data_IF_377418913124
#
_entry.id   IF_377418913124
#
_cell.length_a   1.000
_cell.length_b   1.000
_cell.length_c   1.000
_cell.angle_alpha   90.00
_cell.angle_beta   90.00
_cell.angle_gamma   90.00
#
_symmetry.space_group_name_H-M   'P 1'
#
loop_
_entity.id
_entity.type
_entity.pdbx_description
1 polymer ?
#
# COMPACT_ATOMS: atom_id res chain seq x y z
N UNK A 1 15.16 3.55 -18.80
CA UNK A 1 14.11 2.55 -18.15
C UNK A 1 13.06 2.94 -17.75
N UNK A 2 12.15 2.31 -18.04
CA UNK A 2 10.29 2.86 -17.73
C UNK A 2 10.00 2.01 -16.35
N UNK A 3 9.96 3.19 -15.15
CA UNK A 3 9.88 2.14 -13.96
C UNK A 3 9.00 2.71 -13.59
N UNK A 4 7.94 1.70 -13.08
CA UNK A 4 6.52 1.77 -12.25
C UNK A 4 6.38 1.17 -10.80
N UNK A 5 6.27 2.04 -10.30
CA UNK A 5 6.38 2.25 -8.48
C UNK A 5 4.64 1.79 -8.06
N UNK A 6 4.35 0.77 -7.51
CA UNK A 6 2.94 0.94 -6.66
C UNK A 6 3.48 0.54 -5.46
N UNK A 7 2.90 1.58 -4.47
CA UNK A 7 3.03 1.85 -3.12
C UNK A 7 1.85 1.74 -2.49
N UNK A 8 1.83 0.75 -1.24
CA UNK A 8 0.74 0.52 -0.47
C UNK A 8 0.62 1.82 0.29
N UNK A 9 -0.32 1.69 1.19
CA UNK A 9 -0.82 3.24 1.96
C UNK A 9 -0.57 3.00 3.53
N UNK A 10 -1.25 2.30 4.23
CA UNK A 10 -1.37 1.99 5.47
C UNK A 10 -0.03 1.18 5.93
N UNK A 11 0.65 1.40 7.18
CA UNK A 11 1.64 0.86 7.67
C UNK A 11 3.03 1.44 6.28
N UNK A 12 2.54 1.81 5.73
CA UNK A 12 3.77 2.10 4.17
C UNK A 12 4.14 3.73 4.07
N UNK A 13 2.68 4.11 3.85
CA UNK A 13 2.81 5.98 3.20
C UNK A 13 2.29 6.58 5.26
N UNK A 14 1.78 5.78 6.04
CA UNK A 14 1.84 6.16 7.17
C UNK A 14 2.40 5.37 8.25
N UNK A 15 2.44 5.79 9.69
CA UNK A 15 3.23 4.99 10.38
C UNK A 15 2.56 3.78 11.08
N UNK A 16 1.25 3.36 10.83
CA UNK A 16 0.38 2.48 11.65
C UNK A 16 -0.39 2.39 10.55
N UNK A 17 -1.28 1.23 10.27
CA UNK A 17 -2.76 0.71 9.73
C UNK A 17 -3.90 2.28 10.47
N UNK A 18 -4.34 2.81 9.37
CA UNK A 18 -5.48 4.11 9.74
C UNK A 18 -6.69 2.94 9.89
N UNK A 19 -6.84 2.22 9.04
CA UNK A 19 -8.23 1.14 8.86
C UNK A 19 -7.84 0.58 10.32
N UNK A 20 -7.38 -0.19 10.65
CA UNK A 20 -7.18 -0.67 12.37
C UNK A 20 -7.55 0.38 13.43
N UNK A 21 -7.07 1.68 13.34
CA UNK A 21 -7.37 2.72 14.03
C UNK A 21 -8.67 3.25 14.53
N UNK A 22 -9.31 3.22 12.89
CA UNK A 22 -10.45 3.67 12.48
C UNK A 22 -11.45 2.59 13.23
N UNK A 23 -11.31 1.15 13.14
CA UNK A 23 -11.86 0.31 13.43
C UNK A 23 -12.04 0.15 15.16
N UNK A 24 -10.85 -0.03 15.50
CA UNK A 24 -10.46 0.44 17.25
C UNK A 24 -11.05 1.40 17.98
N UNK A 25 -10.94 2.82 17.42
CA UNK A 25 -11.99 4.02 18.02
C UNK A 25 -13.45 4.00 17.86
N UNK A 26 -14.08 3.38 16.40
CA UNK A 26 -15.28 3.72 16.41
C UNK A 26 -16.07 2.19 15.97
N UNK A 27 -15.66 1.09 16.01
CA UNK A 27 -15.99 0.10 15.15
C UNK A 27 -16.56 -0.53 16.43
N UNK A 28 -17.85 -1.32 16.43
CA UNK A 28 -17.90 -2.37 17.50
C UNK A 28 -16.95 -3.46 17.78
N UNK A 29 -16.38 -3.99 18.73
CA UNK A 29 -15.45 -4.56 19.03
C UNK A 29 -15.49 -6.15 18.37
N UNK A 30 -16.63 -6.59 17.80
CA UNK A 30 -16.77 -7.39 17.04
C UNK A 30 -16.04 -7.70 15.62
N UNK A 31 -15.30 -6.50 15.25
CA UNK A 31 -14.49 -6.09 13.55
C UNK A 31 -13.31 -7.24 14.44
N UNK A 32 -12.58 -7.87 15.37
CA UNK A 32 -11.82 -8.15 15.84
C UNK A 32 -12.12 -9.70 15.22
N UNK A 33 -12.94 -10.25 15.70
CA UNK A 33 -13.78 -11.54 14.95
C UNK A 33 -13.94 -11.47 13.31
N UNK A 34 -14.34 -10.74 12.98
CA UNK A 34 -13.93 -10.64 11.71
C UNK A 34 -12.64 -10.58 11.00
N UNK A 35 -11.58 -9.84 11.73
CA UNK A 35 -10.24 -10.00 11.30
C UNK A 35 -9.56 -11.15 11.19
N UNK A 36 -9.93 -11.77 12.66
CA UNK A 36 -9.54 -13.49 13.02
C UNK A 36 -9.87 -14.53 11.65
N UNK A 37 -11.04 -14.35 11.15
CA UNK A 37 -11.48 -14.76 10.17
C UNK A 37 -10.67 -15.06 8.99
N UNK A 38 -10.53 -13.97 8.66
CA UNK A 38 -9.49 -13.17 7.48
C UNK A 38 -8.03 -13.90 7.47
N UNK A 39 -7.60 -12.77 8.92
CA UNK A 39 -6.57 -13.78 9.62
C UNK A 39 -6.23 -15.75 9.10
N UNK A 40 -7.12 -15.71 9.61
CA UNK A 40 -6.94 -17.68 9.52
C UNK A 40 -7.53 -17.86 7.84
N UNK A 41 -7.58 -17.11 6.75
CA UNK A 41 -8.08 -17.60 5.31
C UNK A 41 -9.40 -18.36 5.35
N UNK A 42 -10.43 -17.85 6.46
CA UNK A 42 -11.88 -18.28 5.91
C UNK A 42 -12.63 -17.13 5.39
N UNK A 43 -12.27 -16.18 5.29
CA UNK A 43 -13.06 -14.69 4.23
C UNK A 43 -11.83 -14.22 3.45
N UNK A 44 -12.05 -13.61 2.72
CA UNK A 44 -11.01 -12.55 1.80
C UNK A 44 -11.35 -10.99 2.20
N UNK A 45 -9.94 -10.61 1.75
CA UNK A 45 -9.86 -9.21 2.54
C UNK A 45 -10.82 -8.40 2.22
N UNK A 46 -11.65 -8.58 0.62
CA UNK A 46 -12.82 -7.74 0.15
C UNK A 46 -13.73 -7.64 1.25
N UNK A 47 -14.15 -9.24 1.59
CA UNK A 47 -15.49 -9.48 2.68
C UNK A 47 -15.52 -9.11 4.31
N UNK A 48 -13.84 -9.46 4.22
CA UNK A 48 -13.51 -8.40 5.92
C UNK A 48 -13.98 -7.08 6.21
N UNK A 49 -13.49 -6.55 4.92
CA UNK A 49 -13.85 -4.62 4.90
C UNK A 49 -15.11 -4.57 4.57
N UNK A 50 -15.71 -5.11 4.30
CA UNK A 50 -17.24 -4.60 3.63
C UNK A 50 -17.89 -5.31 5.27
N UNK A 51 -17.72 -6.06 6.08
CA UNK A 51 -18.39 -6.45 7.25
C UNK A 51 -17.65 -5.44 8.25
N UNK A 52 -16.27 -5.32 8.10
CA UNK A 52 -15.70 -4.09 9.57
C UNK A 52 -16.02 -2.93 9.00
N UNK A 53 -16.83 -2.37 7.93
CA UNK A 53 -17.36 -1.49 7.33
C UNK A 53 -18.62 -1.10 7.84
N UNK A 54 -19.47 -2.08 7.75
CA UNK A 54 -20.84 -1.91 8.78
C UNK A 54 -20.90 -2.32 10.23
N UNK A 55 -19.56 -2.04 10.98
CA UNK A 55 -19.27 -2.06 12.47
C UNK A 55 -19.15 -0.79 12.64
N UNK A 56 -18.57 0.22 11.80
CA UNK A 56 -18.44 1.76 12.06
C UNK A 56 -19.27 2.45 12.75
N UNK A 57 -19.14 3.62 13.71
CA UNK A 57 -20.51 4.34 13.77
C UNK A 57 -19.85 5.56 14.60
N UNK A 58 -19.04 6.04 13.60
CA UNK A 58 -18.70 7.24 13.72
C UNK A 58 -19.30 8.76 12.51
N UNK A 59 -19.26 9.36 13.10
CA UNK A 59 -19.78 11.07 12.42
C UNK A 59 -18.43 11.32 11.25
N UNK A 60 -18.89 11.75 10.33
CA UNK A 60 -18.02 12.13 9.29
C UNK A 60 -16.43 12.98 10.19
N UNK A 61 -17.06 14.06 11.20
CA UNK A 61 -16.46 15.04 11.71
C UNK A 61 -15.43 14.64 12.83
N UNK A 62 -15.94 13.40 13.26
CA UNK A 62 -14.67 12.18 14.14
C UNK A 62 -14.08 11.49 13.53
N UNK A 63 -14.14 11.45 12.20
CA UNK A 63 -13.46 10.53 11.46
C UNK A 63 -12.58 11.43 11.01
N UNK A 64 -12.58 12.90 10.86
CA UNK A 64 -11.66 13.58 10.00
C UNK A 64 -10.93 14.14 11.14
N UNK A 65 -11.29 14.40 12.60
CA UNK A 65 -10.88 14.52 13.72
C UNK A 65 -9.50 13.50 13.93
N UNK A 66 -9.90 12.22 13.55
CA UNK A 66 -9.00 10.84 13.48
C UNK A 66 -8.00 11.04 12.95
N UNK A 67 -8.55 11.70 11.81
CA UNK A 67 -7.43 11.50 10.34
C UNK A 67 -6.39 12.50 10.62
N UNK A 68 -6.65 13.65 11.26
CA UNK A 68 -5.65 14.98 11.83
C UNK A 68 -4.84 14.60 12.25
N UNK A 69 -4.75 13.24 12.99
CA UNK A 69 -3.24 12.82 14.23
C UNK A 69 -3.03 11.77 13.33
N UNK A 70 -2.98 11.46 12.16
CA UNK A 70 -2.61 10.26 11.05
C UNK A 70 -1.30 10.78 11.00
N UNK A 71 -0.38 10.32 11.87
CA UNK A 71 1.29 10.24 11.00
C UNK A 71 1.61 9.57 9.79
N UNK A 72 2.55 10.30 9.13
CA UNK A 72 3.19 9.93 7.76
C UNK A 72 4.51 10.14 7.35
N UNK A 73 4.97 8.93 7.20
CA UNK A 73 6.59 9.12 7.19
C UNK A 73 7.16 10.30 5.99
N UNK A 74 7.73 10.98 6.42
CA UNK A 74 7.83 12.60 6.10
C UNK A 74 8.57 12.71 4.94
N UNK A 75 9.27 11.85 4.67
CA UNK A 75 10.15 11.47 3.32
C UNK A 75 9.23 10.71 2.47
N UNK A 76 8.11 10.72 2.52
CA UNK A 76 7.15 9.96 1.25
C UNK A 76 6.91 11.88 0.01
N UNK A 77 6.74 12.65 0.52
CA UNK A 77 6.81 13.71 -0.99
C UNK A 77 7.72 13.93 -1.27
N UNK A 78 9.35 13.33 -0.52
CA UNK A 78 10.35 13.78 -1.26
C UNK A 78 10.61 12.89 -2.39
N UNK A 79 10.59 11.20 -2.23
CA UNK A 79 10.52 10.59 -2.75
C UNK A 79 9.58 10.51 -3.84
N UNK A 80 8.61 11.04 -3.69
CA UNK A 80 7.30 10.79 -4.95
C UNK A 80 8.01 11.94 -6.01
N UNK A 81 8.64 13.13 -5.81
CA UNK A 81 9.37 14.20 -6.22
C UNK A 81 10.14 13.61 -6.84
N UNK A 82 11.20 13.05 -6.27
CA UNK A 82 12.50 12.39 -6.69
C UNK A 82 12.24 11.15 -8.26
N UNK A 83 11.15 10.16 -7.89
CA UNK A 83 10.42 9.26 -8.94
C UNK A 83 9.95 9.89 -9.91
N UNK A 84 8.96 10.65 -9.55
CA UNK A 84 8.52 11.52 -11.14
C UNK A 84 10.10 12.68 -11.69
N UNK A 85 10.99 13.38 -11.14
CA UNK A 85 11.68 13.82 -11.87
C UNK A 85 12.83 12.38 -12.43
N UNK A 86 13.11 11.37 -11.97
CA UNK A 86 13.35 10.30 -12.85
C UNK A 86 12.42 9.56 -13.94
N UNK A 87 11.30 10.44 -14.25
CA UNK A 87 10.12 9.76 -15.72
C UNK A 87 9.27 8.32 -14.95
N UNK A 88 9.79 8.15 -13.62
CA UNK A 88 8.53 7.06 -13.18
C UNK A 88 7.56 6.90 -12.84
N UNK A 89 6.64 6.57 -13.55
CA UNK A 89 4.87 6.03 -13.19
C UNK A 89 4.75 5.96 -11.74
N UNK A 90 4.09 6.43 -11.12
CA UNK A 90 4.04 6.23 -9.53
C UNK A 90 2.54 5.46 -9.53
N UNK A 91 2.14 4.77 -8.57
CA UNK A 91 0.65 4.94 -8.32
C UNK A 91 0.26 4.54 -6.28
N UNK A 92 -0.29 4.62 -5.53
CA UNK A 92 -0.58 3.93 -3.97
C UNK A 92 -2.20 3.06 -5.20
N UNK A 93 -1.93 1.90 -4.82
CA UNK A 93 -2.34 0.22 -4.68
C UNK A 93 -3.03 0.30 -3.20
N UNK A 94 -4.39 0.10 -2.73
CA UNK A 94 -4.51 -0.06 -1.43
C UNK A 94 -5.54 -0.42 -0.82
N UNK A 95 -5.54 -1.47 -0.19
CA UNK A 95 -6.37 -1.95 0.17
C UNK A 95 -7.92 -0.54 1.60
N UNK A 96 -6.74 -0.12 1.67
CA UNK A 96 -7.67 1.11 2.70
C UNK A 96 -8.86 2.00 1.99
N UNK A 97 -9.87 2.75 2.39
CA UNK A 97 -10.39 3.58 1.81
C UNK A 97 -10.06 5.06 1.49
N UNK A 98 -10.76 5.64 0.20
CA UNK A 98 -10.49 7.13 -0.13
C UNK A 98 -10.98 8.05 1.27
N UNK A 99 -12.13 7.33 2.31
CA UNK A 99 -12.00 8.19 3.10
C UNK A 99 -11.37 8.90 3.80
N UNK A 100 -10.36 8.03 3.67
CA UNK A 100 -9.09 8.36 5.02
C UNK A 100 -8.08 8.32 4.27
N UNK A 101 -7.54 8.31 3.03
CA UNK A 101 -6.60 7.85 2.06
C UNK A 101 -6.32 9.43 1.40
N UNK A 102 -7.38 9.57 0.57
CA UNK A 102 -7.32 11.13 0.07
C UNK A 102 -7.12 12.43 0.85
N UNK A 103 -7.81 12.75 2.01
CA UNK A 103 -7.59 14.06 3.02
C UNK A 103 -5.97 13.47 3.84
N UNK A 104 -5.36 12.78 4.59
CA UNK A 104 -4.02 12.36 4.49
C UNK A 104 -3.29 12.93 3.29
N UNK A 105 -3.58 12.34 1.97
CA UNK A 105 -2.84 12.82 1.16
C UNK A 105 -2.55 14.21 0.43
N UNK A 106 -3.72 15.02 0.70
CA UNK A 106 -4.22 16.39 0.50
C UNK A 106 -3.33 17.30 1.40
N UNK A 107 -3.11 16.71 2.94
CA UNK A 107 -2.52 17.50 4.11
C UNK A 107 -0.69 17.36 3.76
N UNK A 108 -0.92 16.53 3.30
CA UNK A 108 0.96 16.57 2.92
C UNK A 108 1.41 16.68 1.77
N UNK A 109 0.20 17.18 0.74
CA UNK A 109 0.58 17.81 -0.89
C UNK A 109 0.69 16.77 -1.60
N UNK A 110 0.95 15.99 -1.31
CA UNK A 110 1.11 14.59 -2.75
C UNK A 110 -0.05 14.35 -3.34
N UNK A 111 0.63 14.79 -4.78
CA UNK A 111 -0.82 13.83 -6.17
C UNK A 111 -0.21 13.13 -6.38
N UNK A 112 -0.93 11.86 -6.63
CA UNK A 112 -0.79 10.65 -7.16
C UNK A 112 -1.94 9.83 -7.34
N UNK A 113 -1.72 9.04 -8.55
CA UNK A 113 -2.69 8.19 -9.11
C UNK A 113 -3.07 6.97 -7.89
N UNK A 114 -4.56 6.86 -7.52
CA UNK A 114 -5.05 6.26 -6.41
C UNK A 114 -5.98 5.15 -6.40
N UNK A 115 -5.57 4.23 -6.28
CA UNK A 115 -6.53 2.89 -6.45
C UNK A 115 -6.95 2.22 -5.16
N UNK A 116 -7.85 2.67 -4.60
CA UNK A 116 -8.53 2.22 -3.45
C UNK A 116 -9.92 1.88 -3.23
N UNK A 117 -10.77 1.31 -1.87
CA UNK A 117 -11.66 1.16 -1.43
C UNK A 117 -12.69 2.16 -1.68
N UNK A 118 -14.21 2.25 -1.26
CA UNK A 118 -14.67 3.87 -0.83
C UNK A 118 -15.13 2.94 0.25
N UNK A 119 -15.21 3.75 1.32
CA UNK A 119 -16.31 4.50 2.37
C UNK A 119 -17.51 5.33 2.22
N UNK A 120 -18.94 4.32 2.08
CA UNK A 120 -19.76 5.33 1.93
C UNK A 120 -20.57 5.35 3.30
N UNK A 121 -21.07 6.97 3.48
CA UNK A 121 -21.99 7.24 4.81
C UNK A 121 -23.37 7.07 3.83
N UNK A 122 -23.88 6.01 4.77
CA UNK A 122 -25.23 5.81 5.02
C UNK A 122 -26.23 6.20 5.38
N UNK A 123 -25.76 7.12 6.55
CA UNK A 123 -26.67 7.82 7.78
C UNK A 123 -25.45 8.43 8.31
N UNK A 124 -26.13 9.14 9.57
CA UNK A 124 -25.72 10.48 10.20
C UNK A 124 -23.70 9.43 11.18
N UNK A 125 -24.27 8.47 11.15
CA UNK A 125 -22.79 7.51 11.64
C UNK A 125 -22.74 6.34 11.31
N UNK A 126 -23.64 5.88 10.23
CA UNK A 126 -23.10 4.03 9.83
C UNK A 126 -22.56 4.21 8.07
N UNK A 127 -22.37 3.26 7.91
CA UNK A 127 -20.96 3.52 6.77
C UNK A 127 -21.40 2.23 5.99
N UNK A 128 -20.20 1.84 4.38
CA UNK A 128 -20.26 0.66 3.98
C UNK A 128 -19.38 0.44 3.08
N UNK A 129 -18.62 -0.18 2.38
CA UNK A 129 -17.60 -0.07 1.70
C UNK A 129 -18.54 -0.18 0.53
N UNK A 130 -17.92 0.20 -0.83
CA UNK A 130 -17.36 -0.01 -2.06
C UNK A 130 -16.26 -0.64 -2.73
N UNK A 131 -16.46 -1.72 -3.39
CA UNK A 131 -15.29 -2.22 -4.23
C UNK A 131 -14.99 -1.79 -5.46
N UNK A 132 -14.27 -0.43 -6.35
CA UNK A 132 -14.78 -0.06 -7.51
C UNK A 132 -13.32 -0.48 -8.51
N UNK A 133 -12.88 -1.70 -7.75
CA UNK A 133 -11.37 -2.06 -8.51
C UNK A 133 -11.16 -3.79 -7.92
N UNK A 134 -12.37 -4.17 -8.29
CA UNK A 134 -12.25 -5.47 -7.86
C UNK A 134 -11.91 -6.78 -9.13
N UNK A 135 -10.88 -7.68 -8.76
CA UNK A 135 -10.50 -8.69 -9.59
C UNK A 135 -11.25 -9.52 -9.61
N UNK A 136 -12.55 -10.42 -10.42
CA UNK A 136 -13.09 -11.53 -10.28
C UNK A 136 -11.78 -12.93 -9.87
N UNK A 137 -10.67 -12.87 -10.52
CA UNK A 137 -9.64 -13.90 -10.62
C UNK A 137 -8.39 -13.63 -9.60
N UNK A 138 -9.11 -12.71 -8.84
CA UNK A 138 -8.07 -12.53 -7.83
C UNK A 138 -8.22 -13.67 -6.47
N UNK A 139 -6.51 -13.97 -6.48
CA UNK A 139 -6.42 -15.25 -5.44
C UNK A 139 -6.63 -15.04 -3.71
N UNK A 140 -6.42 -13.55 -3.63
CA UNK A 140 -6.42 -12.56 -2.39
C UNK A 140 -8.27 -12.50 -1.93
N UNK A 141 -9.21 -12.29 -3.04
CA UNK A 141 -10.46 -12.07 -3.14
C UNK A 141 -10.59 -10.48 -2.04
N UNK A 142 -9.17 -9.86 -2.78
CA UNK A 142 -9.02 -8.28 -2.23
C UNK A 142 -10.25 -7.42 -2.91
N UNK A 143 -9.78 -6.31 -2.69
CA UNK A 143 -11.18 -5.25 -2.44
C UNK A 143 -10.75 -4.55 -4.13
N UNK A 144 -8.95 -4.71 -3.40
CA UNK A 144 -8.30 -3.60 -4.74
C UNK A 144 -7.27 -4.77 -5.17
N UNK A 145 -7.02 -5.86 -5.91
CA UNK A 145 -6.47 -6.54 -6.96
C UNK A 145 -5.17 -6.43 -7.15
N UNK A 146 -4.17 -5.89 -6.46
CA UNK A 146 -2.56 -5.12 -6.56
C UNK A 146 -1.84 -5.81 -7.82
N UNK A 147 -2.21 -7.01 -7.92
CA UNK A 147 -1.77 -7.81 -9.31
C UNK A 147 -1.79 -7.15 -10.40
N UNK A 148 -3.37 -7.24 -10.62
CA UNK A 148 -3.98 -6.72 -11.49
C UNK A 148 -3.82 -5.09 -12.52
N UNK A 149 -2.70 -4.42 -11.10
CA UNK A 149 -2.34 -3.41 -11.70
C UNK A 149 -0.84 -3.02 -12.02
N UNK A 150 -0.13 -3.82 -12.08
CA UNK A 150 1.03 -3.88 -12.42
C UNK A 150 1.23 -3.77 -13.76
N UNK A 151 1.78 -2.93 -14.51
CA UNK A 151 2.45 -2.44 -15.91
C UNK A 151 3.18 -3.77 -16.89
N UNK A 152 2.48 -4.23 -17.89
CA UNK A 152 3.74 -4.81 -18.30
C UNK A 152 4.61 -4.39 -19.15
N UNK A 153 5.74 -4.64 -19.20
CA UNK A 153 6.57 -3.84 -19.80
C UNK A 153 7.82 -2.97 -19.00
N UNK A 154 7.47 -2.77 -17.88
CA UNK A 154 8.13 -1.74 -17.24
C UNK A 154 8.78 -2.60 -16.04
N UNK A 155 10.29 -1.69 -15.55
CA UNK A 155 10.56 -2.54 -14.33
C UNK A 155 9.48 -1.95 -13.09
N UNK A 156 9.09 -3.12 -12.50
CA UNK A 156 8.11 -2.74 -11.37
C UNK A 156 8.51 -2.96 -10.08
N UNK A 157 8.66 -1.89 -8.85
CA UNK A 157 9.17 -1.05 -8.36
C UNK A 157 7.91 -1.87 -7.25
N UNK A 158 7.28 -2.87 -5.90
CA UNK A 158 6.79 -2.61 -5.20
C UNK A 158 7.42 -1.93 -3.82
N UNK A 159 6.61 -1.08 -3.17
CA UNK A 159 6.74 -0.52 -1.77
C UNK A 159 5.66 -0.98 -1.15
N UNK A 160 5.87 -1.64 0.22
CA UNK A 160 5.23 -2.31 1.14
C UNK A 160 4.98 -2.35 2.16
N UNK A 161 4.45 -3.31 3.54
CA UNK A 161 4.59 -3.44 4.22
C UNK A 161 4.32 -4.95 4.70
N UNK A 162 2.96 -5.46 4.35
CA UNK A 162 2.17 -6.38 4.98
C UNK A 162 1.09 -7.68 3.95
N UNK A 163 0.21 -7.79 4.47
CA UNK A 163 -0.44 -9.19 3.79
C UNK A 163 -0.52 -9.27 2.54
N UNK A 164 -1.38 -7.67 2.45
CA UNK A 164 -2.00 -7.58 1.31
C UNK A 164 -0.99 -7.11 0.24
N UNK A 165 0.19 -7.20 0.07
CA UNK A 165 1.42 -6.91 -0.81
C UNK A 165 2.06 -8.25 -1.21
N UNK A 166 1.94 -9.49 -0.58
CA UNK A 166 2.24 -10.55 -0.84
C UNK A 166 2.18 -11.08 -2.05
N UNK A 167 0.77 -10.89 -2.85
CA UNK A 167 0.72 -11.33 -4.20
C UNK A 167 1.36 -10.39 -5.07
N UNK A 168 1.19 -9.36 -4.97
CA UNK A 168 1.80 -8.25 -5.97
C UNK A 168 3.65 -8.51 -5.90
N UNK A 169 3.95 -8.94 -4.98
CA UNK A 169 5.07 -8.84 -4.38
C UNK A 169 6.20 -9.98 -5.28
N UNK A 170 5.59 -10.86 -5.38
CA UNK A 170 5.98 -11.98 -6.33
C UNK A 170 5.85 -12.00 -7.79
N UNK A 171 5.04 -10.99 -8.58
CA UNK A 171 4.82 -9.87 -9.37
C UNK A 171 6.03 -9.10 -9.66
N UNK A 172 6.82 -8.51 -8.44
CA UNK A 172 7.70 -7.45 -8.50
C UNK A 172 9.07 -7.59 -9.25
N UNK A 173 9.53 -6.89 -10.23
CA UNK A 173 11.23 -7.02 -9.97
C UNK A 173 12.15 -6.50 -8.92
N UNK A 174 11.62 -5.72 -8.13
CA UNK A 174 12.40 -5.56 -6.80
C UNK A 174 11.38 -5.14 -5.63
N UNK A 175 11.30 -5.11 -4.43
CA UNK A 175 10.45 -4.69 -3.00
C UNK A 175 11.23 -4.44 -2.37
N UNK A 176 10.89 -3.14 -2.06
CA UNK A 176 11.53 -2.03 -0.85
C UNK A 176 10.31 -2.61 0.66
N UNK A 177 10.43 -3.20 0.97
CA UNK A 177 9.76 -4.32 1.90
C UNK A 177 10.19 -3.42 3.55
N UNK A 178 9.05 -3.27 4.15
CA UNK A 178 8.71 -2.88 5.43
C UNK A 178 8.33 -4.15 6.49
N UNK A 179 8.16 -3.94 7.52
CA UNK A 179 7.48 -4.97 8.50
C UNK A 179 7.19 -6.31 7.72
N UNK A 180 6.21 -7.20 7.87
CA UNK A 180 5.99 -8.70 7.56
C UNK A 180 6.49 -9.10 5.91
N UNK A 181 6.45 -8.13 5.10
CA UNK A 181 6.75 -8.26 4.11
C UNK A 181 8.29 -8.82 3.52
N UNK A 182 9.02 -8.14 4.60
CA UNK A 182 10.73 -8.65 4.45
C UNK A 182 10.48 -9.93 4.73
N UNK A 183 10.06 -10.68 5.39
CA UNK A 183 10.13 -11.96 5.68
C UNK A 183 9.73 -13.01 4.79
N UNK A 184 8.44 -12.06 4.55
CA UNK A 184 7.84 -12.83 2.99
C UNK A 184 8.60 -13.23 2.24
N UNK A 185 9.37 -11.69 1.46
CA UNK A 185 10.63 -12.00 0.44
C UNK A 185 11.71 -12.48 0.57
N UNK A 186 12.02 -12.51 2.01
CA UNK A 186 12.98 -13.62 2.31
C UNK A 186 12.79 -15.18 1.93
N UNK A 187 11.78 -15.32 2.33
CA UNK A 187 10.86 -17.00 2.29
C UNK A 187 11.10 -17.31 1.12
N UNK A 188 10.31 -16.54 0.21
CA UNK A 188 9.84 -16.58 -1.46
C UNK A 188 11.01 -16.62 -2.19
N UNK A 189 12.28 -16.10 -2.16
CA UNK A 189 13.59 -15.79 -2.49
C UNK A 189 13.42 -14.16 -3.61
N UNK A 190 12.22 -14.02 -2.75
CA UNK A 190 12.04 -12.51 -3.55
C UNK A 190 12.66 -11.26 -3.45
N UNK A 191 13.71 -10.94 -4.83
CA UNK A 191 14.44 -9.53 -4.74
C UNK A 191 13.65 -8.25 -3.94
N UNK A 192 14.48 -8.11 -2.56
CA UNK A 192 14.17 -6.75 -1.76
C UNK A 192 15.22 -6.09 -1.37
N UNK A 193 14.88 -4.91 -1.02
CA UNK A 193 15.58 -4.34 0.14
C UNK A 193 14.16 -3.68 1.44
N UNK A 194 15.08 -4.30 2.26
CA UNK A 194 14.15 -3.82 3.70
C UNK A 194 14.34 -2.56 3.75
N UNK A 195 13.62 -1.37 4.22
CA UNK A 195 13.22 0.22 4.08
C UNK A 195 12.10 0.37 5.67
N UNK A 196 13.53 1.21 6.47
CA UNK A 196 12.40 1.78 7.69
C UNK A 196 11.73 3.01 7.09
N UNK A 197 12.16 3.98 6.31
CA UNK A 197 11.60 5.27 5.70
C UNK A 197 11.72 5.69 4.46
N UNK A 198 10.64 6.13 3.67
CA UNK A 198 10.85 6.71 1.99
C UNK A 198 12.14 7.72 2.08
N UNK A 199 13.25 8.25 2.92
CA UNK A 199 14.46 8.58 3.41
C UNK A 199 14.90 7.70 2.33
N UNK A 200 15.20 6.41 3.38
CA UNK A 200 15.72 5.18 2.86
C UNK A 200 15.76 4.75 1.66
N UNK A 201 14.43 4.64 1.13
CA UNK A 201 13.27 4.08 -0.44
C UNK A 201 14.03 5.08 -1.44
N UNK A 202 13.92 6.73 -0.86
CA UNK A 202 15.11 7.34 -2.33
C UNK A 202 16.45 7.39 -2.67
N UNK A 203 16.83 7.12 -1.26
CA UNK A 203 18.49 6.65 -1.51
C UNK A 203 18.62 5.29 -2.11
N UNK A 204 18.04 4.11 -2.22
CA UNK A 204 18.02 3.14 -3.25
C UNK A 204 17.50 3.47 -4.50
N UNK A 205 16.47 4.23 -4.52
CA UNK A 205 16.18 4.45 -5.83
C UNK A 205 17.18 5.30 -6.54
N UNK A 206 17.73 6.24 -6.05
CA UNK A 206 18.63 6.94 -6.63
C UNK A 206 19.99 6.09 -7.45
N UNK A 207 20.25 5.13 -6.25
CA UNK A 207 21.46 3.93 -6.56
C UNK A 207 21.30 2.78 -8.17
N UNK A 208 19.80 2.86 -7.98
CA UNK A 208 18.93 2.00 -8.49
C UNK A 208 19.10 2.87 -10.52
N UNK A 209 18.74 3.97 -10.26
CA UNK A 209 19.01 4.71 -11.22
C UNK A 209 20.43 4.77 -12.07
N UNK A 210 21.24 4.89 -11.20
CA UNK A 210 22.74 4.91 -11.73
C UNK A 210 23.14 3.98 -12.09
N UNK A 211 23.23 2.82 -11.81
CA UNK A 211 23.48 1.27 -12.23
C UNK A 211 22.47 1.10 -13.60
N UNK A 212 20.99 1.54 -13.73
CA UNK A 212 20.42 1.48 -15.15
C UNK A 212 21.45 2.02 -16.11
N UNK A 213 21.55 3.78 -15.90
CA UNK A 213 22.25 4.76 -16.43
C UNK A 213 23.51 3.86 -16.81
N UNK A 214 24.25 3.47 -16.38
CA UNK A 214 25.23 2.77 -16.78
C UNK A 214 25.65 1.52 -17.68
N UNK A 215 24.76 1.27 -18.21
CA UNK A 215 24.08 0.14 -18.81
C UNK A 215 24.09 -1.67 -18.35
N UNK A 216 24.60 -1.60 -16.87
CA UNK A 216 24.42 -2.69 -16.45
C UNK A 216 23.03 -3.91 -17.05
N UNK A 217 23.21 -4.66 -17.37
CA UNK A 217 22.68 -5.79 -17.91
C UNK A 217 21.67 -6.03 -16.93
N UNK A 218 20.20 -6.30 -16.85
CA UNK A 218 19.28 -6.79 -15.81
C UNK A 218 19.63 -7.94 -14.89
N UNK A 219 20.41 -8.55 -15.08
CA UNK A 219 20.36 -9.75 -14.24
C UNK A 219 22.03 -9.31 -12.99
N UNK A 220 23.20 -8.82 -13.54
CA UNK A 220 23.88 -8.61 -12.64
C UNK A 220 23.68 -7.13 -11.73
N UNK A 221 22.63 -5.85 -12.48
CA UNK A 221 22.64 -5.30 -11.66
C UNK A 221 21.21 -5.38 -10.49
N UNK A 222 20.07 -6.60 -10.81
CA UNK A 222 19.78 -6.99 -9.71
C UNK A 222 20.64 -7.45 -8.07
N UNK A 223 21.56 -8.01 -8.65
CA UNK A 223 22.50 -8.50 -7.88
C UNK A 223 23.55 -7.87 -6.90
N UNK A 224 23.65 -6.76 -7.55
CA UNK A 224 24.83 -6.24 -6.73
C UNK A 224 23.46 -5.08 -5.76
N UNK A 225 22.41 -4.72 -6.13
CA UNK A 225 21.63 -4.08 -5.65
C UNK A 225 20.94 -4.72 -4.14
N UNK A 226 20.86 -6.37 -4.74
CA UNK A 226 20.44 -6.88 -3.22
C UNK A 226 22.25 -6.89 -2.12
N UNK A 227 23.47 -6.73 -2.82
CA UNK A 227 24.14 -7.30 -1.59
C UNK A 227 24.89 -5.58 -0.97
N UNK A 228 24.25 -4.64 -1.42
CA UNK A 228 24.90 -3.37 -1.24
C UNK A 228 24.19 -3.17 0.31
#
# INVERSE_FOLDING_TARGET
>A
MDLDITIDFDGTVTLGDTTDRMLDRFADPKWREVEAEWVAGRIGSRECLARQAALISASPGEIDAMLDIVETDLGFPRFIAQAHAMGATTKIVSDGFDRFIEPILARIGVKITLLCNRLISTGLRSWRAEFPHVNPDCSSESGVCKCANVAAGQFRLLIGDGRSDFCVAQEADLVFAKGALIEFCREQNIPYRPIASFREARVYLLELSKLVARGASSDSSLEQVQRA
#
